data_IF_211713269686
#
_entry.id   IF_211713269686
#
_cell.length_a   1.000
_cell.length_b   1.000
_cell.length_c   1.000
_cell.angle_alpha   90.00
_cell.angle_beta   90.00
_cell.angle_gamma   90.00
#
_symmetry.space_group_name_H-M   'P 1'
#
loop_
_entity.id
_entity.type
_entity.pdbx_description
1 polymer ?
#
# COMPACT_ATOMS: atom_id res chain seq x y z
N UNK A 1 -32.29 -4.80 -1.68
CA UNK A 1 -31.26 -4.10 -0.44
C UNK A 1 -30.37 -3.35 -1.03
N UNK A 2 -30.45 -2.08 -0.74
CA UNK A 2 -29.77 -0.91 -1.16
C UNK A 2 -28.13 -1.09 -0.75
N UNK A 3 -27.38 -0.66 -1.95
CA UNK A 3 -26.19 -0.94 -1.73
C UNK A 3 -25.73 0.68 -1.51
N UNK A 4 -25.25 0.74 -0.14
CA UNK A 4 -24.77 2.15 0.10
C UNK A 4 -22.94 1.99 -0.52
N UNK A 5 -23.18 3.27 -1.39
CA UNK A 5 -21.76 3.51 -1.76
C UNK A 5 -20.84 3.61 -0.62
N UNK A 6 -19.87 2.54 -0.07
CA UNK A 6 -18.99 2.45 0.91
C UNK A 6 -17.66 3.22 0.20
N UNK A 7 -17.88 4.74 0.06
CA UNK A 7 -16.21 5.06 -0.49
C UNK A 7 -15.50 4.73 0.46
N UNK A 8 -14.28 4.04 0.57
CA UNK A 8 -13.27 3.61 1.08
C UNK A 8 -12.84 4.86 1.88
N UNK A 9 -12.30 5.01 3.18
CA UNK A 9 -12.06 6.04 4.27
C UNK A 9 -10.61 6.11 3.30
N UNK A 10 -10.54 8.03 3.83
CA UNK A 10 -8.81 8.09 3.10
C UNK A 10 -7.51 7.25 3.06
N UNK A 11 -7.48 7.28 4.77
CA UNK A 11 -6.35 6.61 5.34
C UNK A 11 -6.60 5.16 5.01
N UNK A 12 -7.50 4.30 4.68
CA UNK A 12 -7.64 3.10 3.77
C UNK A 12 -6.54 3.27 2.43
N UNK A 13 -7.39 3.53 1.73
CA UNK A 13 -7.17 4.78 -0.05
C UNK A 13 -5.45 4.99 0.41
N UNK A 14 -5.17 5.32 0.87
CA UNK A 14 -3.68 5.85 0.91
C UNK A 14 -2.30 4.56 1.41
N UNK A 15 -3.15 4.30 2.55
CA UNK A 15 -2.33 2.79 2.97
C UNK A 15 -2.21 1.57 1.52
N UNK A 16 -3.10 1.58 1.12
CA UNK A 16 -3.33 0.51 0.06
C UNK A 16 -2.35 1.32 -0.87
N UNK A 17 -2.61 2.43 -1.51
CA UNK A 17 -1.48 2.78 -2.79
C UNK A 17 -0.39 2.96 -2.59
N UNK A 18 0.25 2.96 -1.17
CA UNK A 18 1.23 2.94 -0.72
C UNK A 18 1.77 1.58 -1.03
N UNK A 19 1.26 0.61 -0.21
CA UNK A 19 1.70 -0.73 -0.25
C UNK A 19 1.45 -1.43 -1.88
N UNK A 20 0.66 -0.69 -2.53
CA UNK A 20 0.88 -1.19 -4.48
C UNK A 20 2.30 -0.54 -4.75
N UNK A 21 2.63 0.80 -4.83
CA UNK A 21 4.12 1.14 -4.91
C UNK A 21 5.02 0.81 -4.75
N UNK A 22 4.87 -0.17 -3.22
CA UNK A 22 6.31 -0.95 -2.51
C UNK A 22 6.61 -2.28 -3.79
N UNK A 23 4.88 -2.74 -3.78
CA UNK A 23 5.30 -3.92 -4.95
C UNK A 23 5.85 -3.56 -6.16
N UNK A 24 5.68 -2.68 -6.91
CA UNK A 24 5.81 -2.18 -8.13
C UNK A 24 7.77 -1.91 -8.20
N UNK A 25 7.91 -1.19 -7.15
CA UNK A 25 8.91 -0.62 -6.48
C UNK A 25 10.09 -1.95 -6.77
N UNK A 26 9.35 -3.01 -5.77
CA UNK A 26 10.37 -4.82 -6.32
C UNK A 26 10.26 -5.37 -7.19
N UNK A 27 9.17 -4.51 -8.02
CA UNK A 27 9.26 -5.71 -9.27
C UNK A 27 10.11 -4.98 -10.58
N UNK A 28 10.21 -3.77 -10.32
CA UNK A 28 11.68 -2.32 -11.10
C UNK A 28 12.83 -3.36 -10.32
N UNK A 29 13.07 -3.23 -9.12
CA UNK A 29 14.60 -3.96 -8.94
C UNK A 29 14.29 -5.62 -9.08
N UNK A 30 13.82 -6.32 -9.23
CA UNK A 30 13.71 -7.30 -10.00
C UNK A 30 14.11 -7.31 -11.53
N UNK A 31 13.86 -6.31 -12.69
CA UNK A 31 14.16 -6.44 -13.74
C UNK A 31 15.19 -5.50 -14.15
N UNK A 32 16.04 -4.97 -12.97
CA UNK A 32 17.45 -4.77 -12.72
C UNK A 32 18.25 -5.93 -12.46
N UNK A 33 17.60 -6.96 -12.46
CA UNK A 33 18.54 -8.38 -11.60
C UNK A 33 18.56 -8.10 -10.24
N UNK A 34 18.54 -7.68 -9.41
CA UNK A 34 18.06 -7.64 -8.14
C UNK A 34 17.23 -8.56 -7.69
N UNK A 35 17.58 -9.78 -6.90
CA UNK A 35 16.79 -10.98 -6.73
C UNK A 35 16.03 -10.51 -5.25
N UNK A 36 14.86 -10.18 -5.22
CA UNK A 36 14.48 -9.70 -4.08
C UNK A 36 13.46 -10.78 -3.34
N UNK A 37 13.66 -11.46 -2.54
CA UNK A 37 12.86 -12.62 -2.36
C UNK A 37 11.64 -11.83 -1.76
N UNK A 38 10.25 -12.72 -2.01
CA UNK A 38 8.81 -12.80 -2.22
C UNK A 38 8.95 -11.91 -0.91
N UNK A 39 9.17 -12.50 0.80
CA UNK A 39 9.17 -12.27 1.55
C UNK A 39 9.78 -10.94 1.76
N UNK A 40 10.83 -10.41 1.49
CA UNK A 40 10.82 -9.07 1.59
C UNK A 40 10.10 -8.01 1.22
N UNK A 41 10.03 -8.38 -0.28
CA UNK A 41 8.73 -7.87 -0.62
C UNK A 41 7.28 -7.44 -0.12
N UNK A 42 7.07 -8.30 0.43
CA UNK A 42 5.62 -8.54 1.18
C UNK A 42 5.88 -6.99 2.61
N UNK A 43 7.09 -7.18 3.45
CA UNK A 43 7.71 -6.83 4.72
C UNK A 43 7.51 -5.14 3.84
N UNK A 44 8.28 -5.00 2.91
CA UNK A 44 8.39 -3.49 2.43
C UNK A 44 6.70 -3.47 1.82
N UNK A 45 6.05 -3.76 1.36
CA UNK A 45 4.78 -3.58 1.41
C UNK A 45 3.76 -3.07 2.48
N UNK A 46 4.17 -3.78 3.64
CA UNK A 46 3.28 -3.78 4.47
C UNK A 46 3.56 -2.82 5.24
N UNK A 47 5.29 -2.63 5.79
CA UNK A 47 5.92 -1.68 6.17
C UNK A 47 5.58 -0.19 5.71
N UNK A 48 5.86 0.12 4.12
CA UNK A 48 5.73 1.41 3.84
C UNK A 48 3.72 1.95 3.54
N UNK A 49 3.36 0.30 3.44
CA UNK A 49 1.66 0.47 3.42
C UNK A 49 1.10 1.19 4.82
N UNK A 50 1.20 0.68 6.09
CA UNK A 50 1.15 1.28 7.65
C UNK A 50 1.77 2.32 7.70
N UNK A 51 3.37 2.72 7.33
CA UNK A 51 3.72 3.91 7.50
C UNK A 51 2.86 5.04 7.04
N UNK A 52 2.29 4.95 5.48
CA UNK A 52 1.17 6.37 4.91
C UNK A 52 0.13 5.81 5.42
N UNK A 53 -0.51 4.83 5.90
CA UNK A 53 -1.65 4.81 6.56
C UNK A 53 -1.71 5.52 7.60
N UNK A 54 -0.81 5.60 8.54
CA UNK A 54 -0.40 6.51 9.72
C UNK A 54 0.18 8.22 9.49
N UNK A 55 0.21 7.83 8.26
CA UNK A 55 0.69 9.81 8.32
C UNK A 55 -0.74 10.30 7.53
N UNK A 56 -1.24 9.46 6.70
CA UNK A 56 -2.92 9.89 6.37
C UNK A 56 -3.78 10.56 6.99
N UNK A 57 -4.34 11.94 7.53
CA UNK A 57 -4.87 12.43 8.12
C UNK A 57 -6.86 11.66 8.37
N UNK A 58 -7.16 11.42 9.29
CA UNK A 58 -8.26 10.59 9.43
C UNK A 58 -8.81 12.04 9.35
N UNK A 59 -9.46 12.56 7.85
CA UNK A 59 -10.21 13.57 7.21
C UNK A 59 -11.16 13.62 8.30
N UNK A 60 -11.79 14.50 9.22
CA UNK A 60 -12.56 15.09 9.95
C UNK A 60 -14.14 14.08 9.18
N UNK A 61 -14.54 13.30 9.75
CA UNK A 61 -16.37 12.95 9.87
C UNK A 61 -17.07 13.90 11.24
#
# INVERSE_FOLDING_TARGET
MKWQEVKPKPKVAGGVLAGALSVIAVWVASLAGVEVPGSVGAALATAIGFLVAWFVPEGSQ
#
